data_IF_544255429422
#
_entry.id   IF_544255429422
#
_cell.length_a   1.000
_cell.length_b   1.000
_cell.length_c   1.000
_cell.angle_alpha   90.00
_cell.angle_beta   90.00
_cell.angle_gamma   90.00
#
_symmetry.space_group_name_H-M   'P 1'
#
loop_
_entity.id
_entity.type
_entity.pdbx_description
1 polymer ?
#
# COMPACT_ATOMS: atom_id res chain seq x y z
N UNK A 1 -13.87 -14.17 -6.90
CA UNK A 1 -14.54 -13.52 -6.37
C UNK A 1 -15.07 -13.30 -5.33
N UNK A 2 -16.48 -14.43 -5.56
CA UNK A 2 -17.27 -15.40 -5.18
C UNK A 2 -16.84 -15.81 -3.47
N UNK A 3 -15.81 -16.69 -3.33
CA UNK A 3 -15.40 -17.08 -1.91
C UNK A 3 -14.80 -15.56 -1.38
N UNK A 4 -14.34 -14.25 -1.49
CA UNK A 4 -13.81 -13.15 -0.50
C UNK A 4 -15.24 -12.67 0.05
N UNK A 5 -15.98 -12.83 -1.00
CA UNK A 5 -17.67 -12.46 -0.64
C UNK A 5 -18.15 -13.02 0.26
N UNK A 6 -17.75 -14.40 0.03
CA UNK A 6 -18.13 -15.09 1.20
C UNK A 6 -18.27 -15.40 2.88
N UNK A 7 -16.34 -14.79 2.56
CA UNK A 7 -16.34 -14.59 3.39
C UNK A 7 -16.46 -13.20 3.99
N UNK A 8 -15.90 -12.16 3.52
CA UNK A 8 -17.42 -11.18 3.96
C UNK A 8 -18.22 -10.74 4.78
N UNK A 9 -19.67 -11.83 4.14
CA UNK A 9 -20.49 -12.32 4.92
C UNK A 9 -20.66 -12.82 5.92
N UNK A 10 -19.80 -13.86 5.81
CA UNK A 10 -19.22 -14.30 7.10
C UNK A 10 -18.60 -14.27 8.31
N UNK A 11 -18.36 -12.58 7.76
CA UNK A 11 -17.35 -12.21 9.03
C UNK A 11 -18.15 -10.86 9.78
N UNK A 12 -19.52 -10.78 8.91
CA UNK A 12 -20.89 -9.85 9.37
C UNK A 12 -20.49 -8.40 8.54
N UNK A 13 -20.23 -8.36 7.55
CA UNK A 13 -19.56 -7.43 6.28
C UNK A 13 -20.89 -7.55 5.61
N UNK A 14 -21.92 -6.24 4.68
CA UNK A 14 -22.86 -6.19 4.01
C UNK A 14 -22.91 -5.65 2.71
N UNK A 15 -23.76 -5.22 2.20
CA UNK A 15 -23.37 -4.96 0.96
C UNK A 15 -22.94 -3.50 0.39
N UNK A 16 -22.77 -2.75 1.75
CA UNK A 16 -22.03 -1.18 1.68
C UNK A 16 -20.25 -1.42 2.08
N UNK A 17 -20.40 -2.34 2.64
CA UNK A 17 -18.58 -2.70 2.75
C UNK A 17 -18.66 -3.49 1.36
N UNK A 18 -19.27 -4.40 0.67
CA UNK A 18 -18.59 -4.97 -1.10
C UNK A 18 -18.29 -3.93 -1.49
N UNK A 19 -19.24 -2.88 -1.81
CA UNK A 19 -19.71 -1.60 -2.93
C UNK A 19 -18.40 -0.76 -2.45
N UNK A 20 -18.29 -0.66 -0.88
CA UNK A 20 -17.02 0.51 -0.44
C UNK A 20 -15.61 -0.45 -1.13
N UNK A 21 -15.29 -1.36 -0.50
CA UNK A 21 -14.10 -1.94 -1.31
C UNK A 21 -14.01 -2.27 -2.87
N UNK A 22 -15.35 -2.39 -3.83
CA UNK A 22 -15.26 -1.95 -5.21
C UNK A 22 -14.90 -0.71 -5.63
N UNK A 23 -15.46 0.58 -4.94
CA UNK A 23 -15.31 1.60 -5.35
C UNK A 23 -13.39 2.22 -4.93
N UNK A 24 -13.21 1.54 -3.95
CA UNK A 24 -11.76 2.18 -3.20
C UNK A 24 -10.84 1.40 -4.58
N UNK A 25 -11.27 -0.18 -4.31
CA UNK A 25 -9.92 -0.43 -5.44
C UNK A 25 -10.55 -0.37 -7.14
N UNK A 26 -11.68 0.45 -7.21
CA UNK A 26 -11.83 0.99 -9.13
C UNK A 26 -10.93 2.28 -8.96
N UNK A 27 -11.35 3.38 -7.60
CA UNK A 27 -10.41 4.20 -7.32
C UNK A 27 -8.93 4.41 -7.77
N UNK A 28 -8.45 3.36 -7.03
CA UNK A 28 -6.86 2.72 -6.96
C UNK A 28 -6.49 2.42 -8.40
N UNK A 29 -7.17 2.27 -9.29
CA UNK A 29 -7.11 1.04 -10.54
C UNK A 29 -6.26 2.44 -11.42
N UNK A 30 -7.22 3.47 -11.65
CA UNK A 30 -6.61 4.63 -12.03
C UNK A 30 -5.87 5.70 -11.31
N UNK A 31 -4.85 5.25 -10.58
CA UNK A 31 -3.61 5.94 -9.76
C UNK A 31 -2.66 6.23 -10.63
N UNK A 32 -2.37 5.29 -11.88
CA UNK A 32 -1.05 5.54 -12.80
C UNK A 32 -1.69 7.04 -13.43
N UNK A 33 -2.82 7.39 -13.56
CA UNK A 33 -3.11 8.71 -14.61
C UNK A 33 -2.98 9.75 -13.95
N UNK A 34 -3.03 9.86 -12.39
CA UNK A 34 -2.38 11.09 -11.72
C UNK A 34 -1.20 11.42 -12.24
N UNK A 35 -0.29 10.65 -11.83
CA UNK A 35 1.19 10.59 -12.68
C UNK A 35 1.38 10.98 -13.87
N UNK A 36 0.47 10.87 -14.59
CA UNK A 36 0.83 10.99 -16.25
C UNK A 36 0.48 11.89 -16.07
N UNK A 37 -1.05 13.04 -15.51
CA UNK A 37 -1.21 14.15 -15.87
C UNK A 37 -0.13 14.86 -15.03
N UNK A 38 0.26 14.94 -13.51
CA UNK A 38 1.04 15.58 -13.13
C UNK A 38 2.25 15.96 -14.08
N UNK A 39 2.99 15.05 -14.53
CA UNK A 39 3.93 15.02 -15.24
C UNK A 39 3.82 15.38 -16.76
N UNK A 40 2.85 15.30 -17.69
CA UNK A 40 2.80 15.99 -18.86
C UNK A 40 2.13 17.10 -18.80
N UNK A 41 0.90 17.25 -18.06
CA UNK A 41 -0.15 18.01 -17.80
C UNK A 41 -0.04 19.47 -16.74
N UNK A 42 0.57 18.79 -16.00
CA UNK A 42 1.21 19.62 -14.64
C UNK A 42 1.35 21.03 -15.08
N UNK A 43 2.66 20.85 -15.78
CA UNK A 43 3.03 22.06 -15.79
C UNK A 43 2.42 23.01 -16.31
N UNK A 44 1.37 23.16 -17.25
CA UNK A 44 0.34 23.61 -18.07
C UNK A 44 -0.79 23.99 -17.14
N UNK A 45 -1.00 23.43 -15.61
CA UNK A 45 -1.76 23.34 -14.60
C UNK A 45 -1.25 24.25 -13.38
N UNK A 46 -1.64 25.52 -13.12
CA UNK A 46 -1.07 26.32 -11.73
C UNK A 46 -1.97 25.35 -11.15
N UNK A 47 -0.58 24.92 -9.67
CA UNK A 47 -0.95 24.07 -8.56
C UNK A 47 -1.17 22.50 -8.67
N UNK A 48 -1.27 22.22 -9.80
CA UNK A 48 -1.63 20.69 -10.18
C UNK A 48 -0.49 19.87 -9.41
N UNK A 49 -1.64 18.95 -8.01
CA UNK A 49 -0.30 18.14 -8.01
C UNK A 49 -1.58 16.52 -7.66
N UNK A 50 -0.68 15.48 -8.34
CA UNK A 50 -1.26 14.54 -8.93
C UNK A 50 -1.72 13.41 -7.33
N UNK A 51 -1.16 13.15 -6.83
CA UNK A 51 -0.21 12.46 -5.36
C UNK A 51 -2.25 13.17 -4.61
N UNK A 52 -1.55 14.44 -4.16
CA UNK A 52 -3.02 15.15 -3.86
C UNK A 52 -4.62 15.31 -4.47
N UNK A 53 -4.63 14.97 -5.69
CA UNK A 53 -5.87 14.59 -6.48
C UNK A 53 -6.41 13.62 -6.01
N UNK A 54 -5.35 12.31 -6.23
CA UNK A 54 -5.56 11.02 -5.91
C UNK A 54 -6.31 11.00 -4.17
N UNK A 55 -5.26 11.46 -3.27
CA UNK A 55 -6.21 11.35 -2.23
C UNK A 55 -7.15 12.22 -1.95
N UNK A 56 -7.73 13.56 -2.67
CA UNK A 56 -8.82 14.03 -2.39
C UNK A 56 -9.71 13.36 -2.54
N UNK A 57 -9.59 12.66 -3.60
CA UNK A 57 -10.47 11.33 -3.91
C UNK A 57 -11.16 9.85 -2.93
N UNK A 58 -9.62 9.97 -2.40
CA UNK A 58 -9.89 8.27 -1.41
C UNK A 58 -10.56 8.90 -0.40
N UNK A 59 -10.37 10.48 0.20
CA UNK A 59 -11.14 10.81 1.27
C UNK A 59 -12.12 10.56 0.92
N UNK A 60 -12.99 11.39 0.17
CA UNK A 60 -14.37 11.54 0.11
C UNK A 60 -14.48 10.08 -0.04
N UNK A 61 -14.74 8.83 -0.53
CA UNK A 61 -14.85 7.89 -0.76
C UNK A 61 -14.86 6.93 0.39
N UNK A 62 -13.50 7.21 1.62
CA UNK A 62 -13.46 7.17 2.87
C UNK A 62 -14.29 7.33 3.63
N UNK A 63 -14.87 8.85 3.39
CA UNK A 63 -15.78 9.64 4.23
C UNK A 63 -16.66 9.11 4.02
N UNK A 64 -17.34 8.86 2.41
CA UNK A 64 -18.97 8.22 2.27
C UNK A 64 -19.07 7.54 2.86
N UNK A 65 -18.12 5.81 2.57
CA UNK A 65 -18.05 4.43 3.24
C UNK A 65 -17.91 4.68 4.99
N UNK A 66 -18.13 5.12 5.45
CA UNK A 66 -17.51 5.33 6.74
C UNK A 66 -16.00 4.59 6.92
N UNK A 67 -15.38 4.31 6.51
CA UNK A 67 -14.12 3.25 5.99
C UNK A 67 -12.64 3.83 7.15
N UNK A 68 -11.92 2.81 8.04
CA UNK A 68 -11.08 3.06 8.26
C UNK A 68 -9.98 3.37 7.78
N UNK A 69 -9.42 4.75 8.01
CA UNK A 69 -8.06 4.82 6.99
C UNK A 69 -6.97 4.03 7.39
N UNK A 70 -6.98 3.25 8.22
CA UNK A 70 -5.56 2.07 7.99
C UNK A 70 -5.56 1.08 7.49
N UNK A 71 -7.24 0.65 7.19
CA UNK A 71 -7.39 -0.56 6.15
C UNK A 71 -7.24 0.00 5.23
N UNK A 72 -7.94 1.22 5.00
CA UNK A 72 -7.72 1.65 3.40
C UNK A 72 -6.17 1.92 2.94
N UNK A 73 -5.00 2.31 3.78
CA UNK A 73 -3.74 2.29 3.70
C UNK A 73 -2.99 0.79 3.61
N UNK A 74 -3.39 0.50 3.76
CA UNK A 74 -3.42 -1.42 4.03
C UNK A 74 -3.33 -1.85 2.90
N UNK A 75 -4.53 -1.82 2.78
CA UNK A 75 -5.25 -2.70 1.62
C UNK A 75 -5.27 -1.87 0.16
N UNK A 76 -4.68 -0.79 0.14
CA UNK A 76 -4.10 0.20 -0.93
C UNK A 76 -2.36 -0.40 -1.66
N UNK A 77 -1.74 -0.42 -0.55
CA UNK A 77 -0.18 -0.63 -0.08
C UNK A 77 -0.19 -2.13 -0.75
N UNK A 78 -1.28 -3.44 -0.75
CA UNK A 78 -1.42 -4.39 -1.30
C UNK A 78 -1.96 -4.71 -2.39
N UNK A 79 -2.95 -3.88 -2.75
CA UNK A 79 -3.56 -4.11 -4.13
C UNK A 79 -2.36 -3.39 -4.95
N UNK A 80 -1.46 -2.19 -4.58
CA UNK A 80 -0.62 -1.83 -5.78
C UNK A 80 0.69 -2.70 -5.88
N UNK A 81 0.79 -3.40 -4.47
CA UNK A 81 2.07 -4.35 -5.06
C UNK A 81 1.35 -5.53 -5.99
N UNK A 82 0.35 -5.75 -5.95
CA UNK A 82 -0.04 -6.94 -6.85
C UNK A 82 0.24 -6.53 -8.38
N UNK A 83 0.22 -5.02 -8.59
CA UNK A 83 0.48 -4.65 -9.66
C UNK A 83 1.58 -3.57 -9.83
N UNK A 84 2.74 -4.24 -8.98
CA UNK A 84 4.11 -3.61 -9.51
C UNK A 84 3.99 -1.97 -9.03
N UNK A 85 3.21 -1.12 -8.72
CA UNK A 85 3.13 0.27 -8.59
C UNK A 85 3.44 0.51 -7.67
N UNK A 86 5.13 0.08 -7.35
CA UNK A 86 6.04 1.20 -6.39
C UNK A 86 6.42 1.89 -5.34
N UNK A 87 5.84 3.27 -6.23
CA UNK A 87 5.10 4.82 -5.87
C UNK A 87 4.12 5.00 -5.02
N UNK A 88 3.09 4.04 -5.70
CA UNK A 88 1.87 3.84 -4.83
C UNK A 88 1.99 3.05 -3.22
N UNK A 89 2.87 2.13 -3.72
CA UNK A 89 2.98 1.08 -2.63
C UNK A 89 3.76 1.94 -1.47
N UNK A 90 4.80 2.53 -1.47
CA UNK A 90 5.29 3.75 -0.85
C UNK A 90 4.69 4.63 -0.62
N UNK A 91 3.40 5.95 -1.16
CA UNK A 91 2.28 6.11 -0.65
C UNK A 91 1.73 5.89 0.56
N UNK A 92 1.07 4.59 0.03
CA UNK A 92 0.20 3.55 0.86
C UNK A 92 0.97 3.67 2.76
N UNK A 93 1.77 2.79 2.22
CA UNK A 93 2.73 2.56 3.61
C UNK A 93 2.89 4.02 4.31
N UNK A 94 3.44 5.02 4.11
CA UNK A 94 3.21 6.54 4.23
C UNK A 94 2.02 6.60 5.16
N UNK A 95 1.43 6.47 4.31
CA UNK A 95 -0.27 6.40 5.12
C UNK A 95 -1.12 5.82 5.67
N UNK A 96 -0.29 4.23 5.68
CA UNK A 96 -0.68 3.94 7.00
C UNK A 96 -0.17 4.20 8.72
N UNK A 97 0.93 4.37 7.80
CA UNK A 97 2.01 5.16 8.98
C UNK A 97 1.19 6.33 9.72
N UNK A 98 0.89 7.30 9.25
CA UNK A 98 -0.24 8.46 9.55
C UNK A 98 -1.13 8.12 10.48
N UNK A 99 -1.41 7.32 9.45
CA UNK A 99 -2.98 6.48 10.22
C UNK A 99 -3.04 5.67 11.50
N UNK A 100 -1.59 5.90 11.93
CA UNK A 100 -1.07 5.03 13.27
C UNK A 100 -1.66 3.60 13.26
N UNK A 101 -1.66 3.01 11.88
CA UNK A 101 -1.17 1.62 11.66
C UNK A 101 -0.51 0.79 12.46
N UNK A 102 -0.88 -0.33 13.02
CA UNK A 102 -0.04 -1.33 13.90
C UNK A 102 0.70 -1.90 12.40
N UNK A 103 2.51 -1.48 12.64
CA UNK A 103 3.18 -2.18 11.79
C UNK A 103 3.05 -3.84 11.43
N UNK A 104 2.81 -5.12 12.65
CA UNK A 104 2.26 -6.01 11.96
C UNK A 104 0.73 -6.21 11.02
N UNK A 105 -0.01 -5.39 11.51
CA UNK A 105 -0.86 -5.16 10.37
C UNK A 105 -0.51 -5.12 8.76
N UNK A 106 0.57 -3.81 9.19
CA UNK A 106 1.20 -3.30 7.39
C UNK A 106 1.79 -4.78 7.17
N UNK A 107 2.46 -5.51 7.57
CA UNK A 107 2.96 -6.27 7.08
C UNK A 107 2.07 -7.80 6.84
N UNK A 108 1.37 -8.19 7.66
CA UNK A 108 0.10 -8.82 7.11
C UNK A 108 -0.59 -8.13 5.97
N UNK A 109 -0.56 -7.41 5.84
CA UNK A 109 -1.54 -6.83 4.12
C UNK A 109 -0.41 -6.90 3.22
N UNK A 110 0.56 -6.47 3.55
CA UNK A 110 1.66 -7.12 2.45
C UNK A 110 1.81 -9.20 2.43
N UNK A 111 2.21 -9.29 3.11
CA UNK A 111 1.77 -10.27 2.95
C UNK A 111 0.75 -11.51 2.49
N UNK A 112 -0.44 -11.32 2.71
CA UNK A 112 -1.86 -11.43 1.81
C UNK A 112 -1.83 -11.47 0.31
N UNK A 113 -1.27 -10.14 0.29
CA UNK A 113 -0.46 -10.16 -1.11
C UNK A 113 -0.03 -10.78 -2.23
N UNK A 114 1.23 -11.49 -1.79
CA UNK A 114 1.53 -12.31 -2.22
C UNK A 114 0.81 -13.78 -2.66
N UNK A 115 -0.73 -13.93 -2.58
CA UNK A 115 -1.31 -15.25 -3.23
C UNK A 115 -1.90 -14.15 -4.57
N UNK A 116 -1.96 -13.01 -4.32
CA UNK A 116 -2.80 -12.89 -5.72
C UNK A 116 -1.42 -12.55 -6.63
N UNK A 117 -0.72 -11.82 -6.55
CA UNK A 117 0.59 -11.21 -6.80
C UNK A 117 1.74 -11.52 -7.17
N UNK A 118 2.48 -12.58 -5.94
CA UNK A 118 3.64 -13.63 -5.49
C UNK A 118 4.27 -13.17 -5.57
N UNK A 119 5.02 -13.80 -4.85
CA UNK A 119 6.43 -13.61 -3.91
C UNK A 119 7.29 -12.67 -4.04
N UNK A 120 7.68 -12.87 -5.20
CA UNK A 120 8.78 -11.17 -5.80
C UNK A 120 8.31 -10.41 -5.29
N UNK A 121 7.03 -10.12 -5.58
CA UNK A 121 6.21 -8.65 -5.74
C UNK A 121 6.28 -8.57 -4.04
N UNK A 122 5.99 -9.38 -3.06
CA UNK A 122 5.95 -8.92 -1.75
C UNK A 122 7.57 -8.77 -1.66
N UNK A 123 8.37 -9.33 -2.07
CA UNK A 123 9.47 -8.92 -1.21
C UNK A 123 10.43 -7.26 -2.06
N UNK A 124 9.80 -7.17 -3.48
CA UNK A 124 10.23 -5.91 -3.53
C UNK A 124 9.58 -4.88 -2.96
N UNK A 125 8.09 -4.97 -2.02
CA UNK A 125 7.20 -4.43 -1.32
C UNK A 125 8.14 -4.10 0.20
N UNK A 126 8.49 -5.15 0.95
CA UNK A 126 9.01 -4.98 1.80
C UNK A 126 10.40 -4.31 1.38
N UNK A 127 11.25 -4.38 0.24
CA UNK A 127 12.13 -3.50 0.13
C UNK A 127 12.13 -2.08 0.43
N UNK A 128 10.97 -1.51 -0.62
CA UNK A 128 10.33 0.10 -0.28
C UNK A 128 10.08 0.19 1.10
N UNK A 129 9.44 -0.49 2.12
CA UNK A 129 9.46 -0.17 3.15
C UNK A 129 11.01 -0.22 4.18
N UNK A 130 11.36 -1.05 4.18
CA UNK A 130 12.71 -0.58 4.31
C UNK A 130 13.43 0.35 3.97
N UNK A 131 13.56 0.79 2.95
CA UNK A 131 13.79 2.38 2.11
C UNK A 131 13.36 3.17 3.39
N UNK A 132 11.63 3.14 3.43
CA UNK A 132 11.05 4.29 3.65
C UNK A 132 11.63 4.25 5.43
N UNK A 133 11.81 3.25 5.91
CA UNK A 133 12.17 3.48 7.16
C UNK A 133 13.75 3.94 7.97
N UNK A 134 14.57 3.78 6.45
CA UNK A 134 16.28 3.56 6.42
C UNK A 134 16.64 5.76 6.28
N UNK A 135 15.66 5.86 5.35
CA UNK A 135 15.30 7.08 4.86
C UNK A 135 14.49 8.11 5.98
N UNK A 136 14.21 7.45 6.87
CA UNK A 136 13.38 8.25 7.92
C UNK A 136 11.79 9.06 7.35
N UNK A 137 11.11 8.55 6.30
CA UNK A 137 10.35 8.87 6.07
C UNK A 137 9.27 8.11 6.58
N UNK A 138 9.23 7.34 7.56
CA UNK A 138 8.07 6.72 8.29
C UNK A 138 8.86 6.79 9.64
N UNK A 139 8.24 6.58 10.81
CA UNK A 139 8.59 6.72 12.42
C UNK A 139 9.03 5.51 12.96
N UNK A 140 9.10 4.07 12.56
CA UNK A 140 9.44 2.76 12.93
C UNK A 140 9.07 2.29 14.14
N UNK A 141 8.43 1.40 14.63
CA UNK A 141 9.27 0.84 16.46
C UNK A 141 10.67 0.08 16.11
N UNK A 142 11.23 -0.01 17.14
CA UNK A 142 12.73 -0.26 17.41
C UNK A 142 12.69 -1.36 16.68
N UNK A 143 11.66 -2.81 16.79
CA UNK A 143 11.74 -3.91 15.98
C UNK A 143 11.85 -4.08 14.36
N UNK A 144 11.02 -3.14 14.14
CA UNK A 144 10.85 -2.33 12.39
C UNK A 144 12.05 -2.20 12.11
N UNK A 145 12.72 -1.01 13.02
CA UNK A 145 14.21 0.04 12.61
C UNK A 145 15.31 -1.33 12.80
N UNK A 146 15.26 -2.01 13.76
CA UNK A 146 16.30 -3.08 13.61
C UNK A 146 16.25 -4.11 12.49
N UNK A 147 14.80 -4.50 11.79
CA UNK A 147 14.62 -4.84 10.67
C UNK A 147 15.23 -4.50 9.36
N UNK A 148 15.09 -2.97 9.29
CA UNK A 148 15.23 -2.07 8.32
C UNK A 148 16.96 -2.20 8.47
N UNK A 149 17.70 -2.21 9.34
CA UNK A 149 18.69 -2.13 9.12
C UNK A 149 19.33 -3.39 8.76
N UNK A 150 18.71 -4.67 8.65
CA UNK A 150 19.85 -5.69 7.84
C UNK A 150 19.99 -5.54 6.75
N UNK A 151 21.20 -6.02 6.76
CA UNK A 151 22.11 -5.87 5.33
C UNK A 151 22.13 -7.07 4.66
N UNK A 152 21.52 -7.11 2.98
CA UNK A 152 21.25 -8.22 2.48
C UNK A 152 20.22 -9.17 3.45
N UNK A 153 20.00 -10.32 2.38
CA UNK A 153 19.04 -11.15 2.29
C UNK A 153 19.73 -12.28 3.12
N UNK A 154 20.45 -12.62 4.25
CA UNK A 154 20.98 -13.14 5.16
C UNK A 154 21.57 -14.30 4.94
N UNK A 155 20.65 -15.69 4.14
CA UNK A 155 21.48 -16.88 3.51
C UNK A 155 21.29 -17.00 2.11
N UNK A 156 21.08 -15.58 1.35
CA UNK A 156 21.40 -15.35 0.17
C UNK A 156 23.18 -14.92 -0.60
N UNK A 157 23.14 -14.14 0.52
CA UNK A 157 24.84 -13.67 0.47
C UNK A 157 25.76 -14.35 0.70
N UNK A 158 25.54 -15.42 2.18
CA UNK A 158 26.47 -16.62 1.90
C UNK A 158 26.42 -17.77 1.40
N UNK A 159 25.03 -18.25 0.30
CA UNK A 159 25.23 -19.19 -0.30
C UNK A 159 26.05 -18.54 -1.78
N UNK A 160 26.10 -17.28 -1.78
CA UNK A 160 26.75 -16.58 -3.25
C UNK A 160 28.56 -16.47 -2.40
N UNK A 161 28.81 -16.51 -1.33
CA UNK A 161 30.54 -16.52 -0.82
C UNK A 161 30.65 -14.92 -0.84
N UNK A 162 29.11 -14.16 -1.05
CA UNK A 162 29.75 -12.79 -0.66
C UNK A 162 29.88 -11.92 1.30
N UNK A 163 30.99 -11.95 1.60
CA UNK A 163 31.44 -11.98 2.98
C UNK A 163 31.48 -10.28 2.81
#
# INVERSE_FOLDING_TARGET
ATHHIDRLRKSGGGETDLEAAISVASWANGADYFNFVEKHWGPHLSGFNGINKYREGLDKLTQHYNISQKIIEIGLAAAHQCHRRWDWVAEHIKGAYQAAADEAAIAEGLALAMFPGGVPNFVDACDIWRKLIQDGKVSASPPYKAWASLTGQGGFDEAVGKK
#
